data_IF_338556693124
#
_entry.id   IF_338556693124
#
_cell.length_a   1.000
_cell.length_b   1.000
_cell.length_c   1.000
_cell.angle_alpha   90.00
_cell.angle_beta   90.00
_cell.angle_gamma   90.00
#
_symmetry.space_group_name_H-M   'P 1'
#
loop_
_entity.id
_entity.type
_entity.pdbx_description
1 polymer ?
#
# COMPACT_ATOMS: atom_id res chain seq x y z
N UNK A 1 -21.87 0.31 -5.29
CA UNK A 1 -21.34 0.07 -5.16
C UNK A 1 -20.08 -1.42 -5.65
N UNK A 2 -18.91 -1.19 -6.41
CA UNK A 2 -18.81 -2.30 -7.23
C UNK A 2 -18.07 -3.73 -6.74
N UNK A 3 -18.25 -4.44 -7.32
CA UNK A 3 -17.41 -6.26 -6.57
C UNK A 3 -15.99 -5.59 -6.04
N UNK A 4 -15.27 -5.09 -6.86
CA UNK A 4 -13.52 -5.41 -6.27
C UNK A 4 -14.15 -3.77 -5.13
N UNK A 5 -14.68 -2.98 -5.05
CA UNK A 5 -14.87 -2.26 -3.60
C UNK A 5 -14.92 -2.98 -2.44
N UNK A 6 -15.93 -3.87 -2.84
CA UNK A 6 -16.90 -4.63 -1.57
C UNK A 6 -15.29 -5.80 -1.33
N UNK A 7 -14.87 -6.16 -2.46
CA UNK A 7 -13.35 -6.97 -2.26
C UNK A 7 -12.36 -6.80 -1.22
N UNK A 8 -11.95 -5.11 -1.45
CA UNK A 8 -10.94 -4.41 -1.31
C UNK A 8 -11.13 -4.09 0.38
N UNK A 9 -12.73 -3.17 0.34
CA UNK A 9 -12.88 -3.77 1.69
C UNK A 9 -12.83 -4.43 2.70
N UNK A 10 -13.12 -5.69 2.26
CA UNK A 10 -13.12 -6.97 3.12
C UNK A 10 -11.76 -7.17 3.69
N UNK A 11 -11.28 -6.86 2.15
CA UNK A 11 -9.40 -7.24 2.77
C UNK A 11 -8.68 -6.38 3.75
N UNK A 12 -9.27 -4.58 3.85
CA UNK A 12 -8.86 -3.94 4.61
C UNK A 12 -9.56 -4.29 5.36
N UNK A 13 -10.39 -4.84 6.10
CA UNK A 13 -11.54 -5.27 7.51
C UNK A 13 -10.63 -6.49 7.85
N UNK A 14 -10.32 -7.52 7.10
CA UNK A 14 -9.32 -8.93 7.45
C UNK A 14 -8.05 -8.26 8.77
N UNK A 15 -7.66 -7.33 7.65
CA UNK A 15 -6.32 -6.85 8.71
C UNK A 15 -5.84 -5.56 9.22
N UNK A 16 -7.00 -5.07 9.59
CA UNK A 16 -7.45 -3.89 10.75
C UNK A 16 -8.27 -4.24 11.73
N UNK A 17 -9.28 -5.36 11.37
CA UNK A 17 -9.98 -6.13 12.83
C UNK A 17 -9.44 -6.32 13.97
N UNK A 18 -8.09 -6.88 14.36
CA UNK A 18 -7.61 -6.81 15.34
C UNK A 18 -6.99 -6.25 16.55
N UNK A 19 -6.72 -4.72 15.68
CA UNK A 19 -6.31 -3.87 16.24
C UNK A 19 -7.47 -3.65 17.24
N UNK A 20 -6.83 -2.55 17.89
CA UNK A 20 -7.91 -1.71 19.04
C UNK A 20 -8.91 -1.00 18.17
N UNK A 21 -10.19 -1.03 19.15
CA UNK A 21 -11.15 0.04 18.52
C UNK A 21 -10.77 0.88 18.12
N UNK A 22 -11.29 2.07 17.10
CA UNK A 22 -10.17 3.31 16.76
C UNK A 22 -9.32 3.18 15.89
N UNK A 23 -8.21 2.59 16.37
CA UNK A 23 -7.25 2.21 16.21
C UNK A 23 -7.70 1.44 14.51
N UNK A 24 -8.14 0.49 14.11
CA UNK A 24 -8.97 -0.47 13.60
C UNK A 24 -9.46 0.59 12.20
N UNK A 25 -10.46 1.24 12.85
CA UNK A 25 -11.48 2.06 11.72
C UNK A 25 -10.45 2.95 10.71
N UNK A 26 -9.84 3.65 12.41
CA UNK A 26 -9.17 4.60 11.54
C UNK A 26 -7.67 3.82 10.70
N UNK A 27 -7.20 3.10 10.82
CA UNK A 27 -5.86 2.49 10.03
C UNK A 27 -6.90 1.89 8.62
N UNK A 28 -8.20 0.96 8.48
CA UNK A 28 -8.94 1.07 7.31
C UNK A 28 -8.88 2.11 6.62
N UNK A 29 -9.38 3.62 6.99
CA UNK A 29 -9.36 4.75 6.14
C UNK A 29 -8.12 5.20 5.59
N UNK A 30 -7.15 5.55 6.45
CA UNK A 30 -5.83 5.32 5.89
C UNK A 30 -5.42 4.66 4.53
N UNK A 31 -6.15 3.40 4.80
CA UNK A 31 -5.52 2.51 4.21
C UNK A 31 -6.42 2.01 2.46
N UNK A 32 -7.74 2.71 2.81
CA UNK A 32 -8.68 3.30 1.95
C UNK A 32 -8.00 4.35 0.94
N UNK A 33 -7.76 5.69 1.44
CA UNK A 33 -7.04 6.87 1.12
C UNK A 33 -5.70 6.72 0.06
N UNK A 34 -4.90 5.31 0.65
CA UNK A 34 -3.88 5.06 0.32
C UNK A 34 -4.15 4.31 -1.38
N UNK A 35 -5.33 3.31 -0.95
CA UNK A 35 -5.72 2.64 -1.95
C UNK A 35 -5.93 3.13 -3.36
N UNK A 36 -6.90 4.56 -2.91
CA UNK A 36 -8.23 5.35 -3.68
C UNK A 36 -6.81 5.88 -4.65
N UNK A 37 -5.72 6.29 -4.33
CA UNK A 37 -4.73 7.03 -4.92
C UNK A 37 -4.61 8.33 -4.46
N UNK A 38 -5.55 9.06 -3.33
CA UNK A 38 -5.51 10.21 -2.96
C UNK A 38 -3.96 10.89 -2.59
N UNK A 39 -3.41 9.79 -2.10
CA UNK A 39 -1.49 10.53 -1.85
C UNK A 39 -1.10 11.35 -3.02
N UNK A 40 -1.32 11.05 -4.40
CA UNK A 40 -0.88 11.67 -5.28
C UNK A 40 -1.55 12.92 -5.85
N UNK A 41 -2.48 13.05 -5.89
CA UNK A 41 -2.91 14.55 -6.05
C UNK A 41 -2.85 15.40 -4.62
N UNK A 42 -2.49 15.10 -3.37
CA UNK A 42 -2.43 15.65 -1.98
C UNK A 42 -1.22 15.84 -2.22
N UNK A 43 0.32 15.43 -2.97
CA UNK A 43 1.52 15.52 -3.02
C UNK A 43 2.23 14.53 -1.48
N UNK A 44 1.01 13.89 -1.34
CA UNK A 44 1.85 12.69 -0.32
C UNK A 44 1.29 13.53 1.03
N UNK A 45 0.19 14.53 1.29
CA UNK A 45 -0.02 15.01 2.54
C UNK A 45 -1.45 13.97 2.81
N UNK A 46 -1.34 13.24 4.15
CA UNK A 46 -1.77 12.88 4.57
C UNK A 46 -3.54 13.79 4.77
N UNK A 47 -3.81 15.04 5.13
CA UNK A 47 -4.71 15.54 5.75
C UNK A 47 -5.83 15.71 4.75
N UNK A 48 -5.21 16.55 3.44
CA UNK A 48 -5.57 16.44 2.03
C UNK A 48 -6.37 15.16 1.23
N UNK A 49 -5.45 14.27 1.49
CA UNK A 49 -5.85 12.98 1.00
C UNK A 49 -6.90 12.37 2.11
N UNK A 50 -6.93 12.72 3.36
CA UNK A 50 -8.04 11.75 4.37
C UNK A 50 -9.34 12.61 3.90
N UNK A 51 -9.44 14.43 3.55
CA UNK A 51 -10.67 14.92 3.41
C UNK A 51 -11.08 14.49 1.83
N UNK A 52 -10.14 14.21 0.94
CA UNK A 52 -10.98 13.55 -0.17
C UNK A 52 -11.78 12.27 -0.15
N UNK A 53 -11.43 11.68 0.49
CA UNK A 53 -12.41 10.49 0.82
C UNK A 53 -13.47 10.52 1.29
N UNK A 54 -13.76 12.01 2.03
CA UNK A 54 -15.10 11.99 2.70
C UNK A 54 -15.03 12.31 4.14
N UNK A 55 -14.14 12.00 4.61
CA UNK A 55 -13.83 12.45 6.39
C UNK A 55 -14.26 13.95 6.76
N UNK A 56 -14.81 13.52 7.52
CA UNK A 56 -14.97 14.71 8.65
C UNK A 56 -14.02 15.45 9.22
N UNK A 57 -13.41 16.51 9.75
CA UNK A 57 -12.55 17.01 10.52
C UNK A 57 -11.90 16.58 11.65
N UNK A 58 -13.16 15.84 12.46
CA UNK A 58 -12.87 15.27 13.42
C UNK A 58 -11.99 13.67 13.03
N UNK A 59 -12.80 12.98 11.77
CA UNK A 59 -12.04 11.68 11.82
C UNK A 59 -10.96 11.70 11.06
N UNK A 60 -10.79 12.99 10.13
CA UNK A 60 -9.31 13.43 9.95
C UNK A 60 -8.26 13.42 10.48
N UNK A 61 -8.30 14.24 12.32
CA UNK A 61 -7.51 14.15 13.40
C UNK A 61 -7.36 12.85 14.18
N UNK A 62 -8.70 12.13 14.32
CA UNK A 62 -8.61 10.22 14.48
C UNK A 62 -7.92 9.47 14.00
N UNK A 63 -8.13 9.46 13.03
CA UNK A 63 -6.61 9.05 11.66
C UNK A 63 -5.34 8.77 11.69
N UNK A 64 -4.98 10.68 11.70
CA UNK A 64 -3.81 11.02 12.39
C UNK A 64 -3.25 10.51 13.74
N UNK A 65 -4.28 10.80 14.56
CA UNK A 65 -3.39 10.55 15.63
C UNK A 65 -3.25 8.69 15.83
N UNK A 66 -4.32 8.00 15.53
CA UNK A 66 -3.69 6.69 15.06
C UNK A 66 -3.02 6.27 14.47
N UNK A 67 -2.69 6.88 13.16
CA UNK A 67 -1.75 6.29 12.68
C UNK A 67 -0.13 6.98 13.28
N UNK A 68 -0.07 7.87 13.81
CA UNK A 68 0.84 8.15 14.67
C UNK A 68 1.39 7.61 16.28
N UNK A 69 0.12 7.16 16.80
CA UNK A 69 0.07 6.74 18.49
C UNK A 69 -0.57 5.94 18.38
N UNK A 70 -1.92 5.13 17.66
CA UNK A 70 -1.67 4.02 17.71
C UNK A 70 -1.27 3.17 18.15
N UNK A 71 -2.06 2.12 18.97
CA UNK A 71 -1.51 0.52 18.63
C UNK A 71 -1.42 -0.62 17.55
N UNK A 72 -0.77 -0.53 17.11
CA UNK A 72 -0.78 -1.09 15.56
C UNK A 72 1.10 -1.08 15.16
N UNK A 73 1.79 -2.08 14.74
CA UNK A 73 2.95 -2.78 13.74
C UNK A 73 2.61 -2.81 12.60
N UNK A 74 3.98 -2.23 11.68
CA UNK A 74 3.50 -2.83 9.58
C UNK A 74 4.18 -4.12 9.72
N UNK A 75 4.62 -4.63 10.45
CA UNK A 75 5.21 -6.26 10.74
C UNK A 75 3.75 -7.19 10.66
N UNK A 76 2.74 -6.67 11.76
CA UNK A 76 1.73 -7.44 12.58
C UNK A 76 0.79 -7.25 11.09
N UNK A 77 0.38 -6.05 10.67
CA UNK A 77 -0.16 -6.10 9.44
C UNK A 77 0.04 -6.90 8.02
N UNK A 78 1.26 -6.56 7.83
CA UNK A 78 2.02 -7.46 6.53
C UNK A 78 1.50 -9.51 7.30
N UNK A 79 1.63 -9.63 8.56
CA UNK A 79 1.86 -11.14 8.84
C UNK A 79 -0.28 -11.42 8.40
N UNK A 80 -0.84 -10.65 8.96
CA UNK A 80 -2.24 -10.53 8.60
C UNK A 80 -2.72 -10.77 7.07
N UNK A 81 -2.15 -9.35 6.23
CA UNK A 81 -2.37 -9.60 4.80
C UNK A 81 -1.96 -11.05 4.10
N UNK A 82 -0.60 -11.61 4.43
CA UNK A 82 0.15 -12.64 4.17
C UNK A 82 -1.14 -14.14 4.56
N UNK A 83 -1.40 -13.61 5.58
CA UNK A 83 -1.94 -14.82 5.95
C UNK A 83 -3.72 -14.82 5.29
N UNK A 84 -4.71 -13.34 4.97
CA UNK A 84 -5.95 -13.61 4.37
C UNK A 84 -5.42 -13.95 2.66
N UNK A 85 -4.14 -13.71 1.87
CA UNK A 85 -3.84 -13.68 0.85
C UNK A 85 -4.18 -15.26 0.66
N UNK A 86 -3.28 -16.09 1.47
CA UNK A 86 -3.05 -17.46 1.49
C UNK A 86 -4.59 -18.40 1.62
N UNK A 87 -5.12 -17.99 2.49
CA UNK A 87 -6.48 -18.50 2.55
C UNK A 87 -7.02 -18.52 1.07
N UNK A 88 -7.04 -17.42 0.21
CA UNK A 88 -7.84 -17.37 -0.77
C UNK A 88 -7.84 -18.18 -1.83
N UNK A 89 -8.59 -18.73 -2.65
CA UNK A 89 -8.36 -20.16 -3.19
C UNK A 89 -8.02 -19.25 -4.70
N UNK A 90 -8.16 -18.18 -4.67
CA UNK A 90 -7.84 -17.95 -6.55
C UNK A 90 -6.13 -17.08 -6.58
N UNK A 91 -5.39 -16.81 -4.95
CA UNK A 91 -4.12 -16.40 -5.19
C UNK A 91 -3.28 -17.56 -5.18
N UNK A 92 -3.01 -18.63 -5.57
CA UNK A 92 -2.11 -19.19 -5.57
C UNK A 92 -0.53 -18.51 -6.08
N UNK A 93 0.21 -19.08 -4.92
CA UNK A 93 1.73 -19.31 -5.48
C UNK A 93 2.20 -19.71 -7.41
N UNK A 94 2.71 -19.02 -8.12
CA UNK A 94 3.23 -19.68 -8.90
C UNK A 94 4.39 -20.44 -8.46
N UNK A 95 4.50 -21.67 -9.02
CA UNK A 95 5.96 -22.41 -9.04
C UNK A 95 6.01 -23.22 -10.08
N UNK A 96 6.94 -23.38 -10.29
CA UNK A 96 7.89 -23.74 -11.94
C UNK A 96 8.73 -24.46 -11.30
N UNK A 97 9.13 -26.17 -11.34
CA UNK A 97 9.63 -27.35 -10.96
C UNK A 97 10.43 -26.59 -9.83
N UNK A 98 9.44 -26.28 -8.68
CA UNK A 98 10.09 -26.02 -7.90
C UNK A 98 10.55 -24.89 -6.86
N UNK A 99 10.41 -23.64 -8.11
CA UNK A 99 11.33 -22.47 -8.11
C UNK A 99 9.80 -21.61 -7.72
N UNK A 100 10.17 -20.68 -6.87
CA UNK A 100 8.82 -19.73 -6.55
C UNK A 100 9.68 -18.86 -7.35
N UNK A 101 9.16 -18.16 -8.38
CA UNK A 101 9.49 -16.47 -8.79
C UNK A 101 9.27 -15.85 -8.29
N UNK A 102 9.98 -15.13 -7.79
CA UNK A 102 9.78 -13.53 -7.00
C UNK A 102 9.99 -12.49 -8.11
N UNK A 103 8.74 -12.03 -8.01
CA UNK A 103 8.21 -11.33 -9.14
C UNK A 103 9.24 -9.78 -8.32
N UNK A 104 10.40 -9.53 -9.45
CA UNK A 104 11.50 -8.07 -9.42
C UNK A 104 10.70 -7.10 -10.42
N UNK A 105 9.73 -5.92 -9.45
CA UNK A 105 9.66 -5.16 -10.14
C UNK A 105 11.07 -4.29 -10.72
N UNK A 106 11.45 -5.14 -11.96
CA UNK A 106 12.58 -4.25 -13.07
C UNK A 106 11.38 -3.36 -13.62
N UNK A 107 11.27 -1.97 -12.95
CA UNK A 107 10.59 -0.82 -13.86
C UNK A 107 12.21 -0.46 -14.56
N UNK A 108 12.30 -0.83 -15.46
CA UNK A 108 13.54 0.03 -15.86
C UNK A 108 12.83 1.10 -16.44
N UNK A 109 13.24 2.13 -15.96
CA UNK A 109 13.17 3.64 -16.09
C UNK A 109 13.49 4.24 -17.11
N UNK A 110 12.79 3.89 -18.35
CA UNK A 110 13.29 4.09 -19.59
C UNK A 110 13.25 5.65 -19.75
N UNK A 111 14.61 6.96 -19.51
CA UNK A 111 15.11 7.62 -19.46
C UNK A 111 15.59 8.11 -20.44
N UNK A 112 14.98 8.39 -21.82
CA UNK A 112 15.73 8.67 -23.16
C UNK A 112 16.53 10.26 -22.82
N UNK A 113 15.58 11.18 -22.10
CA UNK A 113 16.51 12.58 -21.68
C UNK A 113 17.92 12.38 -21.08
N UNK A 114 17.88 11.06 -20.64
CA UNK A 114 19.27 10.64 -19.54
C UNK A 114 20.25 10.12 -20.71
N UNK A 115 19.67 10.06 -22.14
CA UNK A 115 21.11 9.37 -22.80
C UNK A 115 22.13 10.28 -23.25
N UNK A 116 23.51 9.99 -22.67
CA UNK A 116 24.40 11.25 -23.07
C UNK A 116 24.51 11.61 -21.41
N UNK A 117 23.73 12.16 -20.61
CA UNK A 117 23.79 12.78 -19.18
C UNK A 117 24.84 12.44 -18.94
N UNK A 118 25.81 12.97 -18.36
CA UNK A 118 27.00 12.73 -17.12
C UNK A 118 26.72 13.36 -15.97
N UNK A 119 26.16 12.17 -15.42
CA UNK A 119 25.96 12.05 -13.69
C UNK A 119 26.77 11.11 -13.27
N UNK A 120 27.15 11.63 -11.86
CA UNK A 120 27.77 10.72 -10.73
C UNK A 120 27.92 9.57 -10.54
N UNK A 121 26.44 8.73 -11.53
CA UNK A 121 25.77 7.50 -10.81
C UNK A 121 26.13 6.62 -12.31
N UNK A 122 26.70 6.98 -13.53
CA UNK A 122 27.03 6.29 -14.46
C UNK A 122 28.47 5.57 -14.53
N UNK A 123 27.95 3.66 -14.01
CA UNK A 123 28.93 3.20 -13.50
C UNK A 123 29.02 2.69 -15.16
N UNK A 124 30.57 3.18 -16.13
CA UNK A 124 30.69 2.57 -17.69
C UNK A 124 30.95 1.00 -17.70
N UNK A 125 31.41 0.53 -16.44
CA UNK A 125 31.40 -0.94 -16.96
C UNK A 125 29.80 -1.91 -17.00
N UNK A 126 28.85 -1.13 -16.79
CA UNK A 126 27.87 -1.90 -16.72
C UNK A 126 27.45 -2.69 -18.16
N UNK A 127 28.17 -2.17 -19.14
CA UNK A 127 27.76 -2.71 -20.14
C UNK A 127 25.90 -1.96 -20.97
N UNK A 128 26.43 -2.30 -22.45
CA UNK A 128 24.84 -2.57 -23.39
C UNK A 128 24.31 -3.42 -22.69
#
# INVERSE_FOLDING_TARGET
MTRTTIEVMAALCAVTQSLPMGTNLALSQLLWMLLSGQLLPSRGALFPGLKAIGLSTAAIRRAWAAFRYGAWHMATLLTLWQQYVTEQPHWQALQYEGYVPIAVDITPYWRPALEGCASKHYHPQAGK
#
